data_IF_759511470822
#
_entry.id   IF_759511470822
#
_cell.length_a   1.000
_cell.length_b   1.000
_cell.length_c   1.000
_cell.angle_alpha   90.00
_cell.angle_beta   90.00
_cell.angle_gamma   90.00
#
_symmetry.space_group_name_H-M   'P 1'
#
loop_
_entity.id
_entity.type
_entity.pdbx_description
1 polymer ?
#
# COMPACT_ATOMS: atom_id res chain seq x y z
N UNK A 1 29.57 -15.63 -6.16
CA UNK A 1 29.33 -14.21 -6.23
C UNK A 1 28.18 -14.87 -5.38
N UNK A 2 28.49 -12.94 -4.02
CA UNK A 2 27.40 -13.01 -2.95
C UNK A 2 25.62 -12.56 -3.52
N UNK A 3 24.86 -12.82 -2.81
CA UNK A 3 23.57 -12.35 -3.50
C UNK A 3 22.94 -11.71 -2.32
N UNK A 4 21.98 -10.33 -2.00
CA UNK A 4 21.72 -10.24 -1.33
C UNK A 4 20.29 -10.20 -1.59
N UNK A 5 19.13 -11.27 -0.73
CA UNK A 5 17.90 -10.95 -0.86
C UNK A 5 17.37 -10.11 1.08
N UNK A 6 16.71 -9.30 0.21
CA UNK A 6 15.87 -8.65 1.62
C UNK A 6 14.40 -9.33 1.67
N UNK A 7 14.50 -9.53 3.15
CA UNK A 7 13.24 -10.41 3.52
C UNK A 7 11.98 -9.05 3.50
N UNK A 8 10.80 -9.11 3.39
CA UNK A 8 10.21 -8.33 3.44
C UNK A 8 8.82 -8.65 3.99
N UNK A 9 8.10 -7.92 5.31
CA UNK A 9 6.87 -8.67 5.92
C UNK A 9 6.13 -7.68 6.94
N UNK A 10 5.42 -8.29 7.33
CA UNK A 10 3.99 -7.02 7.74
C UNK A 10 4.25 -7.57 9.23
N UNK A 11 3.76 -6.93 10.42
CA UNK A 11 4.51 -7.42 11.87
C UNK A 11 3.11 -7.50 12.15
N UNK A 12 2.97 -7.54 13.55
CA UNK A 12 1.74 -8.30 14.33
C UNK A 12 0.72 -6.83 14.93
N UNK A 13 1.42 -5.40 14.98
CA UNK A 13 1.12 -4.34 15.27
C UNK A 13 -0.72 -4.39 14.95
N UNK A 14 -1.19 -3.71 16.01
CA UNK A 14 -2.78 -3.35 15.89
C UNK A 14 -2.84 -1.78 15.76
N UNK A 15 -3.81 -1.01 15.39
CA UNK A 15 -4.54 -1.47 14.27
C UNK A 15 -4.18 -1.86 12.99
N UNK A 16 -3.30 -1.28 12.60
CA UNK A 16 -2.02 -1.08 11.59
C UNK A 16 -0.95 -1.91 11.61
N UNK A 17 -0.86 -3.06 10.75
CA UNK A 17 0.54 -3.52 10.43
C UNK A 17 1.27 -2.32 9.59
N UNK A 18 2.50 -2.96 9.78
CA UNK A 18 3.99 -2.36 9.71
C UNK A 18 4.64 -3.03 8.76
N UNK A 19 5.27 -2.15 7.81
CA UNK A 19 6.77 -2.94 6.57
C UNK A 19 7.80 -3.53 7.60
N UNK A 20 8.61 -4.71 8.20
CA UNK A 20 9.59 -4.99 8.69
C UNK A 20 10.83 -5.54 7.34
N UNK A 21 12.09 -5.62 7.76
CA UNK A 21 12.91 -6.02 6.78
C UNK A 21 14.01 -6.61 7.35
N UNK A 22 14.91 -7.88 6.61
CA UNK A 22 16.22 -8.37 7.34
C UNK A 22 16.87 -8.63 5.91
N UNK A 23 17.87 -8.34 5.62
CA UNK A 23 19.10 -8.89 4.39
C UNK A 23 19.64 -10.04 4.70
N UNK A 24 19.27 -11.13 4.29
CA UNK A 24 20.26 -12.38 4.03
C UNK A 24 20.99 -12.26 2.94
N UNK A 25 22.31 -12.95 3.11
CA UNK A 25 23.40 -13.09 1.63
C UNK A 25 23.56 -14.38 1.70
N UNK A 26 23.16 -14.66 0.19
CA UNK A 26 23.60 -16.22 -0.44
C UNK A 26 24.94 -16.19 -1.32
N UNK A 27 25.16 -17.11 -1.01
CA UNK A 27 26.35 -17.93 -2.12
C UNK A 27 25.61 -18.39 -3.01
N UNK A 28 25.78 -18.11 -4.22
CA UNK A 28 25.56 -18.83 -5.50
C UNK A 28 23.97 -18.90 -5.78
N UNK A 29 23.10 -17.76 -5.65
CA UNK A 29 22.06 -17.93 -5.49
C UNK A 29 21.55 -18.15 -6.89
N UNK A 30 20.13 -19.10 -7.43
CA UNK A 30 20.26 -19.36 -8.37
C UNK A 30 19.16 -18.28 -9.41
N UNK A 31 18.51 -17.16 -8.39
CA UNK A 31 17.75 -16.06 -9.28
C UNK A 31 16.52 -16.39 -9.53
N UNK A 32 16.07 -17.62 -8.84
CA UNK A 32 14.62 -17.88 -8.55
C UNK A 32 13.83 -17.75 -6.92
N UNK A 33 12.60 -17.58 -7.24
CA UNK A 33 11.76 -17.51 -5.65
C UNK A 33 12.16 -18.72 -5.48
N UNK A 34 11.77 -20.01 -5.74
CA UNK A 34 12.18 -21.18 -5.30
C UNK A 34 13.67 -21.71 -4.48
N UNK A 35 14.59 -21.15 -4.74
CA UNK A 35 15.65 -21.03 -4.42
C UNK A 35 15.59 -20.10 -3.01
N UNK A 36 14.97 -19.38 -2.83
CA UNK A 36 14.69 -18.55 -1.44
C UNK A 36 14.46 -19.45 0.03
N UNK A 37 15.40 -19.73 0.73
CA UNK A 37 15.08 -20.27 2.10
C UNK A 37 14.01 -19.98 2.66
N UNK A 38 13.54 -20.65 3.84
CA UNK A 38 12.48 -20.09 4.68
C UNK A 38 13.37 -19.59 5.74
N UNK A 39 12.79 -18.15 6.34
CA UNK A 39 14.11 -18.33 7.25
C UNK A 39 13.54 -17.96 8.64
N UNK A 40 14.28 -17.72 10.02
CA UNK A 40 13.53 -17.37 11.03
C UNK A 40 13.45 -16.49 11.80
N UNK A 41 12.42 -15.59 12.46
CA UNK A 41 12.66 -14.24 13.06
C UNK A 41 12.23 -14.39 14.34
N UNK A 42 12.90 -13.10 15.33
CA UNK A 42 12.13 -13.33 16.25
C UNK A 42 10.90 -12.42 16.54
N UNK A 43 9.75 -13.36 16.54
CA UNK A 43 8.36 -12.77 16.41
C UNK A 43 7.91 -11.92 17.40
N UNK A 44 8.71 -11.89 18.93
CA UNK A 44 8.23 -10.85 19.74
C UNK A 44 8.83 -9.72 20.15
N UNK A 45 9.60 -9.17 19.01
CA UNK A 45 9.81 -7.71 18.45
C UNK A 45 9.16 -6.81 17.80
N UNK A 46 8.28 -8.06 17.23
CA UNK A 46 7.19 -7.51 16.16
C UNK A 46 5.69 -7.96 16.35
N UNK A 47 5.12 -7.98 17.92
CA UNK A 47 4.21 -8.69 18.02
C UNK A 47 3.68 -9.68 17.79
N UNK A 48 4.22 -10.42 17.40
CA UNK A 48 3.91 -12.03 16.51
C UNK A 48 4.09 -13.17 17.33
N UNK A 49 5.01 -12.90 18.20
CA UNK A 49 4.84 -14.33 19.59
C UNK A 49 5.07 -13.91 20.99
N UNK A 50 5.18 -14.86 21.54
CA UNK A 50 5.86 -14.51 23.31
C UNK A 50 6.93 -14.32 23.55
N UNK A 51 8.01 -14.05 24.08
CA UNK A 51 9.38 -14.20 24.35
C UNK A 51 9.79 -15.67 25.00
N UNK A 52 8.82 -16.36 25.28
CA UNK A 52 8.99 -17.40 25.67
C UNK A 52 9.42 -18.58 24.19
N UNK A 53 8.54 -18.26 23.41
CA UNK A 53 8.41 -19.09 22.02
C UNK A 53 8.18 -18.08 20.90
N UNK A 54 9.11 -17.60 20.62
CA UNK A 54 9.39 -16.06 19.57
C UNK A 54 9.73 -16.64 18.31
N UNK A 55 10.37 -17.69 18.17
CA UNK A 55 10.65 -17.82 16.70
C UNK A 55 9.23 -17.84 15.95
N UNK A 56 9.04 -16.98 14.75
CA UNK A 56 8.21 -16.91 13.30
C UNK A 56 8.71 -17.10 12.23
N UNK A 57 8.38 -17.90 11.28
CA UNK A 57 8.59 -18.21 10.08
C UNK A 57 8.49 -17.51 9.04
N UNK A 58 9.33 -17.11 7.95
CA UNK A 58 9.23 -15.80 7.22
C UNK A 58 9.43 -17.24 5.51
N UNK A 59 8.35 -16.95 4.85
CA UNK A 59 7.87 -17.80 3.65
C UNK A 59 8.42 -16.79 2.37
N UNK A 60 8.68 -17.03 1.45
CA UNK A 60 9.13 -15.98 0.10
C UNK A 60 7.70 -16.21 -0.64
N UNK A 61 6.85 -15.59 -1.08
CA UNK A 61 5.89 -15.73 -1.99
C UNK A 61 5.90 -14.69 -3.01
N UNK A 62 6.77 -13.51 -2.92
CA UNK A 62 6.99 -12.90 -4.61
C UNK A 62 8.07 -12.04 -4.37
N UNK A 63 8.91 -12.24 -5.49
CA UNK A 63 10.28 -11.81 -5.80
C UNK A 63 10.68 -10.87 -6.82
N UNK A 64 11.71 -9.72 -6.43
CA UNK A 64 11.46 -8.42 -7.82
C UNK A 64 13.21 -8.29 -7.03
N UNK A 65 13.61 -7.96 -8.68
CA UNK A 65 14.67 -7.16 -8.33
C UNK A 65 15.01 -6.40 -7.26
N UNK A 66 15.98 -5.80 -6.74
CA UNK A 66 16.24 -4.69 -5.74
C UNK A 66 16.92 -3.31 -6.80
N UNK A 67 16.30 -2.34 -7.01
CA UNK A 67 16.51 -1.38 -7.86
C UNK A 67 17.89 -0.65 -7.25
N UNK A 68 17.76 -0.10 -6.06
CA UNK A 68 19.11 0.42 -5.19
C UNK A 68 20.39 -0.42 -4.93
N UNK A 69 19.88 -1.80 -5.06
CA UNK A 69 21.51 -2.56 -4.60
C UNK A 69 21.66 -3.21 -5.51
N UNK A 70 22.89 -3.79 -5.80
CA UNK A 70 23.81 -4.00 -7.25
C UNK A 70 23.81 -5.63 -6.49
N UNK A 71 23.22 -6.63 -7.03
CA UNK A 71 23.37 -8.15 -6.68
C UNK A 71 22.31 -8.77 -5.60
N UNK A 72 21.33 -8.53 -5.86
CA UNK A 72 19.99 -7.77 -4.88
C UNK A 72 18.67 -8.39 -5.15
N UNK A 73 18.16 -8.92 -4.46
CA UNK A 73 16.51 -8.55 -4.70
C UNK A 73 15.58 -8.56 -3.09
N UNK A 74 14.38 -7.75 -3.68
CA UNK A 74 13.48 -7.73 -2.17
C UNK A 74 12.53 -9.22 -2.68
N UNK A 75 12.53 -9.34 -1.31
CA UNK A 75 11.48 -10.71 -1.26
C UNK A 75 10.21 -10.71 -0.40
N UNK A 76 8.99 -10.43 -1.01
CA UNK A 76 7.74 -10.73 -0.01
C UNK A 76 8.27 -11.68 0.55
N UNK A 77 7.07 -11.73 1.77
CA UNK A 77 7.06 -12.95 2.57
C UNK A 77 5.46 -13.37 3.41
N UNK A 78 5.41 -14.16 3.40
CA UNK A 78 4.02 -14.77 4.39
C UNK A 78 4.93 -14.89 5.83
N UNK A 79 4.64 -14.74 6.80
CA UNK A 79 4.39 -14.98 8.85
C UNK A 79 3.90 -16.30 8.68
N UNK A 80 4.58 -17.46 9.20
CA UNK A 80 4.22 -18.72 9.42
C UNK A 80 4.06 -18.68 11.12
N UNK A 81 3.74 -19.82 11.62
CA UNK A 81 4.02 -20.30 13.24
C UNK A 81 5.54 -21.41 12.96
N UNK A 82 6.01 -21.74 13.41
CA UNK A 82 7.11 -22.48 14.29
C UNK A 82 6.78 -24.09 13.31
N UNK A 83 5.51 -24.24 13.31
CA UNK A 83 4.63 -25.60 12.65
C UNK A 83 4.59 -25.39 11.42
N UNK A 84 4.74 -24.31 10.83
CA UNK A 84 4.39 -23.87 9.19
C UNK A 84 2.76 -23.95 8.76
N UNK A 85 1.61 -23.54 10.00
CA UNK A 85 0.80 -22.76 9.50
C UNK A 85 0.82 -21.40 9.37
N UNK A 86 -0.24 -20.72 8.54
CA UNK A 86 0.00 -19.34 8.90
C UNK A 86 -0.63 -18.88 9.95
N UNK A 87 0.54 -17.99 10.20
CA UNK A 87 0.35 -17.40 11.27
C UNK A 87 -0.53 -16.01 11.57
N UNK A 88 -1.76 -15.62 12.40
CA UNK A 88 -2.59 -14.79 12.88
C UNK A 88 -2.44 -13.36 11.93
N UNK A 89 -1.24 -12.56 12.09
CA UNK A 89 -0.81 -11.77 11.27
C UNK A 89 -0.81 -11.50 10.00
N UNK A 90 -1.25 -13.48 9.41
CA UNK A 90 -0.81 -13.46 7.81
C UNK A 90 -1.69 -13.27 7.22
N UNK A 91 -2.57 -11.79 6.71
CA UNK A 91 -4.01 -11.22 5.88
C UNK A 91 -3.49 -12.12 4.53
N UNK A 92 -2.49 -12.48 3.68
CA UNK A 92 -2.44 -12.75 2.69
C UNK A 92 -3.02 -14.71 2.38
N UNK A 93 -2.74 -15.02 3.65
CA UNK A 93 -3.15 -16.80 4.08
C UNK A 93 -5.20 -16.69 3.99
N UNK A 94 -5.60 -15.76 4.53
CA UNK A 94 -7.08 -15.68 4.49
C UNK A 94 -7.50 -15.24 2.92
N UNK A 95 -6.59 -15.11 1.78
CA UNK A 95 -7.28 -15.11 0.44
C UNK A 95 -7.13 -16.52 -0.47
N UNK A 96 -8.87 -17.12 -0.56
CA UNK A 96 -9.11 -18.13 -0.47
C UNK A 96 -9.19 -18.97 -1.57
N UNK A 97 -9.54 -17.82 -2.81
CA UNK A 97 -9.09 -17.82 -3.97
C UNK A 97 -8.94 -16.63 -4.84
N UNK A 98 -7.66 -17.02 -5.28
CA UNK A 98 -6.36 -16.39 -6.48
C UNK A 98 -6.75 -16.37 -8.18
N UNK A 99 -7.94 -15.87 -8.50
CA UNK A 99 -8.02 -16.32 -10.10
C UNK A 99 -8.07 -15.09 -10.91
N UNK A 100 -6.70 -15.28 -11.44
CA UNK A 100 -5.95 -14.66 -12.60
C UNK A 100 -7.40 -13.54 -13.49
N UNK A 101 -8.74 -14.44 -13.24
CA UNK A 101 -9.34 -13.23 -14.38
C UNK A 101 -9.68 -11.89 -13.54
N UNK A 102 -9.53 -12.18 -12.24
CA UNK A 102 -9.84 -10.69 -11.20
C UNK A 102 -8.81 -10.09 -11.12
N UNK A 103 -8.86 -8.42 -12.26
CA UNK A 103 -7.67 -7.51 -12.39
C UNK A 103 -7.97 -6.49 -11.43
N UNK A 104 -6.77 -5.99 -10.65
CA UNK A 104 -7.19 -4.95 -9.27
C UNK A 104 -6.33 -3.87 -9.61
N UNK A 105 -6.53 -2.81 -9.94
CA UNK A 105 -5.85 -1.47 -9.91
C UNK A 105 -6.01 -0.30 -8.02
N UNK A 106 -4.66 -0.41 -7.59
CA UNK A 106 -4.86 0.54 -6.67
C UNK A 106 -3.93 1.81 -7.22
N UNK A 107 -5.00 3.23 -6.81
CA UNK A 107 -4.66 4.17 -6.51
C UNK A 107 -4.17 5.03 -5.08
N UNK A 108 -2.99 4.89 -4.72
CA UNK A 108 -2.53 4.91 -3.64
C UNK A 108 -1.86 6.39 -3.29
N UNK A 109 -3.03 7.03 -2.49
CA UNK A 109 -2.19 8.43 -1.42
C UNK A 109 -1.53 8.34 -0.32
N UNK A 110 -0.98 9.20 -0.25
CA UNK A 110 0.22 9.17 0.77
C UNK A 110 0.59 10.55 1.10
N UNK A 111 0.66 10.91 2.91
CA UNK A 111 1.51 12.40 2.54
C UNK A 111 3.22 11.83 2.72
N UNK A 112 3.99 12.63 2.04
CA UNK A 112 5.28 13.10 2.61
C UNK A 112 5.09 13.48 4.06
N UNK A 113 5.98 13.46 4.99
CA UNK A 113 6.00 13.72 5.82
C UNK A 113 7.60 14.02 6.44
N UNK A 114 8.00 15.33 6.41
CA UNK A 114 9.11 16.31 7.27
C UNK A 114 9.74 15.58 8.37
N UNK A 115 10.37 14.85 8.88
CA UNK A 115 10.56 14.22 9.91
C UNK A 115 11.52 15.33 11.10
N UNK A 116 11.98 16.31 10.51
CA UNK A 116 12.56 17.19 11.29
C UNK A 116 11.59 18.82 11.90
N UNK A 117 11.05 18.42 10.86
CA UNK A 117 9.86 19.45 11.41
C UNK A 117 8.35 18.83 11.24
N UNK A 118 7.84 18.04 11.55
CA UNK A 118 6.81 17.37 11.89
C UNK A 118 5.78 17.48 11.10
N UNK A 119 5.87 17.65 9.84
CA UNK A 119 5.25 18.39 8.80
C UNK A 119 5.25 18.08 7.45
N UNK A 120 4.05 17.84 6.71
CA UNK A 120 4.16 17.77 5.50
C UNK A 120 5.23 18.84 4.45
N UNK A 121 5.79 18.47 3.34
CA UNK A 121 6.58 19.47 3.08
C UNK A 121 5.28 20.71 2.49
N UNK A 122 5.94 21.92 2.26
CA UNK A 122 4.97 22.49 2.25
C UNK A 122 3.98 23.49 2.82
N UNK A 123 3.93 22.73 4.20
CA UNK A 123 3.07 24.06 5.13
C UNK A 123 4.14 24.61 5.64
N UNK A 124 3.82 25.87 6.11
CA UNK A 124 4.80 26.93 7.39
C UNK A 124 4.78 25.98 8.26
N UNK A 125 5.60 26.69 9.15
CA UNK A 125 5.75 26.60 10.66
C UNK A 125 4.46 27.32 11.18
N UNK A 126 3.76 26.13 12.36
CA UNK A 126 2.91 26.80 12.94
C UNK A 126 1.61 27.14 12.20
N UNK A 127 1.23 27.01 11.12
CA UNK A 127 0.41 27.29 9.68
C UNK A 127 -0.04 26.57 8.93
N UNK A 128 -1.11 26.66 8.17
CA UNK A 128 -1.37 26.04 6.77
C UNK A 128 -0.77 26.46 5.77
N UNK A 129 -0.81 25.99 4.60
CA UNK A 129 -0.43 26.69 3.29
C UNK A 129 -1.99 27.20 2.43
N UNK A 130 -1.72 27.60 1.38
CA UNK A 130 -2.90 28.11 0.57
C UNK A 130 -3.88 26.99 0.96
N UNK A 131 -5.25 27.25 0.70
CA UNK A 131 -6.26 26.00 0.30
C UNK A 131 -5.93 24.99 -0.58
N UNK A 132 -6.17 23.71 -0.14
CA UNK A 132 -6.21 22.92 -0.94
C UNK A 132 -7.09 22.82 -2.32
N UNK A 133 -6.34 21.70 -3.23
CA UNK A 133 -6.59 21.82 -4.57
C UNK A 133 -5.60 22.11 -5.45
N UNK A 134 -4.77 23.58 -5.58
CA UNK A 134 -3.92 24.06 -6.65
C UNK A 134 -2.79 23.50 -6.49
N UNK A 135 -2.92 22.19 -5.68
CA UNK A 135 -1.54 21.17 -5.36
C UNK A 135 -2.12 20.08 -6.13
N UNK A 136 -3.11 19.41 -7.17
CA UNK A 136 -3.96 18.68 -7.60
C UNK A 136 -3.12 18.58 -9.07
N UNK A 137 -2.44 17.72 -9.53
CA UNK A 137 -1.62 17.65 -10.54
C UNK A 137 -0.82 18.88 -10.72
N UNK A 138 -0.07 19.67 -9.43
CA UNK A 138 0.68 20.90 -9.65
C UNK A 138 2.19 20.55 -10.16
N UNK A 139 2.80 22.04 -11.06
CA UNK A 139 3.81 21.97 -11.63
C UNK A 139 4.46 22.97 -10.73
N UNK A 140 5.84 23.11 -10.30
CA UNK A 140 6.51 24.15 -9.82
C UNK A 140 6.84 24.15 -8.34
N UNK A 141 7.76 25.01 -8.44
CA UNK A 141 8.64 24.26 -6.72
C UNK A 141 7.66 24.98 -5.47
N UNK A 142 6.79 25.79 -5.97
CA UNK A 142 5.34 26.10 -4.98
C UNK A 142 4.07 25.49 -5.25
N UNK A 143 4.41 24.36 -5.54
CA UNK A 143 2.93 23.45 -5.97
C UNK A 143 3.70 21.68 -5.55
N UNK A 144 4.53 21.29 -5.84
CA UNK A 144 4.42 20.02 -6.25
C UNK A 144 5.97 19.77 -5.15
N UNK A 145 5.25 19.73 -4.32
CA UNK A 145 6.92 19.30 -2.91
C UNK A 145 7.00 17.88 -2.50
N UNK A 146 8.34 17.51 -2.72
CA UNK A 146 8.62 16.07 -2.66
C UNK A 146 9.26 15.64 -4.33
N UNK A 147 8.57 16.07 -5.31
CA UNK A 147 8.66 15.86 -6.16
C UNK A 147 9.95 14.82 -6.87
N UNK A 148 11.14 14.77 -6.58
CA UNK A 148 12.88 14.28 -6.76
C UNK A 148 12.68 12.79 -6.26
N UNK A 149 11.82 12.86 -4.71
CA UNK A 149 11.62 11.55 -4.08
C UNK A 149 10.77 10.73 -4.83
N UNK A 150 9.61 11.20 -5.28
CA UNK A 150 8.50 10.69 -5.62
C UNK A 150 8.99 10.10 -7.10
N UNK A 151 9.77 10.51 -8.35
CA UNK A 151 9.98 10.13 -9.45
C UNK A 151 11.03 9.78 -8.90
N UNK A 152 11.65 9.42 -8.47
CA UNK A 152 12.94 8.14 -8.03
C UNK A 152 12.29 6.86 -7.30
N UNK A 153 10.72 6.76 -6.33
CA UNK A 153 10.18 5.79 -6.38
C UNK A 153 9.33 5.15 -7.57
N UNK A 154 9.06 6.22 -8.25
CA UNK A 154 8.52 5.84 -9.60
C UNK A 154 9.76 4.36 -10.15
N UNK A 155 10.58 5.47 -10.46
CA UNK A 155 12.04 4.75 -11.09
C UNK A 155 12.18 3.28 -10.61
N UNK A 156 12.38 3.36 -9.23
CA UNK A 156 12.30 2.40 -9.03
C UNK A 156 11.46 0.91 -8.71
N UNK A 157 10.12 1.41 -8.92
CA UNK A 157 9.25 0.73 -8.92
C UNK A 157 9.31 0.02 -10.42
N UNK A 158 9.49 1.00 -11.56
CA UNK A 158 9.63 0.22 -12.74
C UNK A 158 10.99 -0.40 -13.02
N UNK A 159 12.09 0.03 -12.66
CA UNK A 159 13.41 -1.45 -12.34
C UNK A 159 13.12 -2.12 -11.75
N UNK A 160 12.48 -2.39 -10.51
CA UNK A 160 12.11 -3.78 -9.45
C UNK A 160 11.27 -4.76 -10.49
N UNK A 161 10.32 -3.91 -11.55
CA UNK A 161 9.33 -4.81 -13.05
C UNK A 161 8.28 -4.74 -12.13
N UNK A 162 7.82 -4.04 -11.02
CA UNK A 162 6.33 -3.78 -11.04
C UNK A 162 5.62 -2.88 -12.15
N UNK A 163 4.23 -3.47 -12.14
CA UNK A 163 3.17 -3.27 -12.90
C UNK A 163 2.55 -1.33 -12.41
N UNK A 164 3.61 -0.46 -12.50
CA UNK A 164 3.52 0.93 -11.81
C UNK A 164 3.07 1.24 -13.07
N UNK A 165 1.55 1.95 -12.62
CA UNK A 165 0.89 2.93 -13.91
C UNK A 165 1.47 4.42 -13.93
N UNK A 166 1.26 5.01 -13.09
CA UNK A 166 1.70 6.50 -12.83
C UNK A 166 1.50 7.33 -11.20
N UNK A 167 2.05 8.19 -11.62
CA UNK A 167 2.16 9.34 -10.10
C UNK A 167 1.74 10.37 -10.38
N UNK A 168 0.90 10.94 -9.50
CA UNK A 168 0.43 12.32 -9.33
C UNK A 168 0.64 12.63 -8.18
N UNK A 169 0.77 14.55 -7.91
CA UNK A 169 0.67 14.96 -6.80
C UNK A 169 -1.18 15.47 -6.26
N UNK A 170 -1.56 15.31 -5.12
CA UNK A 170 -2.78 15.38 -4.85
C UNK A 170 -3.59 16.49 -4.24
N UNK A 171 -4.03 16.81 -3.54
CA UNK A 171 -4.80 18.27 -3.52
C UNK A 171 -4.13 19.12 -2.48
N UNK A 172 -3.86 18.28 -1.20
CA UNK A 172 -2.57 18.78 0.00
C UNK A 172 -1.66 19.15 -0.48
N UNK A 173 -0.53 20.34 -0.02
CA UNK A 173 0.27 20.52 -0.14
C UNK A 173 1.74 19.15 0.35
N UNK A 174 2.04 18.11 -0.44
CA UNK A 174 3.26 17.36 0.13
C UNK A 174 2.12 15.89 0.23
N UNK A 175 1.01 16.33 -0.91
CA UNK A 175 0.66 14.75 -0.75
C UNK A 175 0.21 14.64 -2.25
N UNK A 176 0.69 12.92 -2.42
CA UNK A 176 1.05 12.51 -3.68
C UNK A 176 0.33 11.25 -3.63
N UNK A 177 -0.25 10.59 -4.81
CA UNK A 177 -0.52 9.06 -5.26
C UNK A 177 0.17 8.42 -6.10
N UNK A 178 0.28 7.34 -6.39
CA UNK A 178 1.03 6.14 -7.51
C UNK A 178 -0.04 5.16 -7.41
N UNK A 179 -0.13 5.11 -9.03
CA UNK A 179 -1.23 3.80 -9.28
C UNK A 179 -0.52 2.70 -9.64
N UNK A 180 -0.91 1.24 -9.78
CA UNK A 180 -0.59 0.55 -9.58
C UNK A 180 -1.63 -0.82 -10.02
N UNK A 181 -1.15 -1.92 -11.11
CA UNK A 181 -1.42 -2.47 -11.55
C UNK A 181 -1.45 -3.95 -11.48
N UNK A 182 -2.67 -5.19 -10.98
CA UNK A 182 -2.29 -6.60 -11.29
C UNK A 182 -3.22 -7.01 -11.44
N UNK A 183 -3.01 -8.98 -11.66
CA UNK A 183 -3.67 -10.13 -11.66
C UNK A 183 -3.58 -11.19 -10.86
N UNK A 184 -5.41 -11.48 -10.33
CA UNK A 184 -4.89 -12.00 -9.73
C UNK A 184 -4.69 -11.07 -7.68
N UNK A 185 -5.42 -11.72 -6.87
CA UNK A 185 -5.42 -10.76 -5.77
C UNK A 185 -4.01 -11.39 -4.89
N UNK A 186 -3.26 -12.17 -4.72
CA UNK A 186 -2.09 -12.95 -3.79
C UNK A 186 -0.83 -11.86 -4.26
N UNK A 187 -1.11 -11.43 -6.06
CA UNK A 187 -0.06 -10.77 -6.72
C UNK A 187 -0.19 -9.39 -6.58
N UNK A 188 -1.54 -8.69 -6.45
CA UNK A 188 -2.08 -7.66 -6.14
C UNK A 188 -1.56 -7.04 -4.78
N UNK A 189 -1.88 -7.76 -3.98
CA UNK A 189 -1.23 -7.54 -2.62
C UNK A 189 0.21 -7.45 -2.44
N UNK A 190 0.93 -8.50 -3.04
CA UNK A 190 2.82 -8.66 -3.13
C UNK A 190 2.85 -7.35 -3.99
N UNK A 191 2.45 -7.05 -4.86
CA UNK A 191 3.19 -5.78 -5.69
C UNK A 191 2.62 -4.38 -5.26
N UNK A 192 1.78 -4.09 -4.27
CA UNK A 192 1.14 -2.81 -3.66
C UNK A 192 2.20 -3.06 -2.62
N UNK A 193 2.73 -4.03 -1.48
CA UNK A 193 3.62 -3.90 -0.48
C UNK A 193 4.95 -3.62 -0.98
N UNK A 194 5.70 -4.02 -1.97
CA UNK A 194 6.76 -3.98 -2.76
C UNK A 194 6.96 -2.99 -2.67
N UNK A 195 5.66 -1.84 -3.63
CA UNK A 195 5.64 -0.75 -3.59
C UNK A 195 5.77 0.22 -2.52
N UNK A 196 4.92 -0.02 -1.40
CA UNK A 196 5.39 0.49 -0.17
C UNK A 196 6.67 0.70 0.55
N UNK A 197 6.56 -0.31 -0.07
CA UNK A 197 8.57 -0.64 0.70
C UNK A 197 9.35 0.15 0.41
N UNK A 198 9.71 0.39 -1.47
CA UNK A 198 10.45 1.12 -2.16
C UNK A 198 10.10 2.54 -1.88
N UNK A 199 8.80 3.09 -1.31
CA UNK A 199 8.58 4.25 -0.84
C UNK A 199 9.02 4.90 0.40
N UNK A 200 8.63 4.00 1.03
CA UNK A 200 9.34 3.82 2.46
C UNK A 200 11.38 4.21 2.67
N UNK A 201 11.80 3.03 1.79
CA UNK A 201 13.04 3.55 1.28
C UNK A 201 13.69 4.45 0.90
N UNK A 202 12.69 5.05 -0.72
CA UNK A 202 13.05 6.09 -0.92
C UNK A 202 13.02 7.40 0.19
N UNK A 203 12.34 7.54 0.71
CA UNK A 203 12.14 8.09 2.02
C UNK A 203 13.24 8.23 3.21
N UNK A 204 13.79 7.45 3.46
CA UNK A 204 15.12 7.17 4.27
C UNK A 204 16.05 8.15 3.76
N UNK A 205 16.06 8.13 2.23
CA UNK A 205 17.26 9.10 1.96
C UNK A 205 16.63 10.63 1.74
N UNK A 206 15.53 11.03 2.05
CA UNK A 206 15.40 12.23 1.58
C UNK A 206 14.71 12.79 3.05
N UNK A 207 14.93 11.93 3.82
CA UNK A 207 14.28 12.58 5.64
C UNK A 207 12.97 12.77 5.56
N UNK A 208 12.09 12.01 4.44
CA UNK A 208 10.96 11.98 4.73
C UNK A 208 10.15 10.78 5.07
N UNK A 209 9.29 10.73 5.82
CA UNK A 209 8.68 9.64 6.73
C UNK A 209 7.27 9.58 5.88
N UNK A 210 6.52 8.66 5.81
CA UNK A 210 5.54 8.31 4.43
C UNK A 210 4.10 8.32 5.66
N UNK A 211 2.85 9.05 5.39
CA UNK A 211 2.15 8.94 6.08
C UNK A 211 0.91 8.24 5.45
N UNK A 212 0.65 6.86 5.94
CA UNK A 212 -0.44 6.29 5.50
C UNK A 212 -1.34 6.11 6.23
N UNK A 213 -1.88 7.32 7.45
CA UNK A 213 -3.11 7.71 8.17
C UNK A 213 -3.84 8.01 7.28
N UNK A 214 -5.38 7.47 7.29
CA UNK A 214 -6.55 7.84 6.94
C UNK A 214 -7.01 9.55 6.23
N UNK A 215 -6.43 10.33 7.40
CA UNK A 215 -6.85 11.35 8.19
C UNK A 215 -5.44 11.83 8.56
N UNK A 216 -4.29 12.63 8.15
CA UNK A 216 -3.07 12.74 8.79
C UNK A 216 -3.07 14.29 9.58
N UNK A 217 -4.36 15.09 9.01
CA UNK A 217 -4.15 16.28 9.27
C UNK A 217 -4.78 16.09 10.46
N UNK A 218 -5.46 14.85 10.79
CA UNK A 218 -6.91 15.52 11.84
C UNK A 218 -8.11 15.72 11.81
N UNK A 219 -9.13 14.66 12.22
CA UNK A 219 -10.39 14.62 11.54
C UNK A 219 -11.17 16.07 11.72
N UNK A 220 -10.80 17.14 12.52
CA UNK A 220 -11.39 18.35 12.49
C UNK A 220 -11.41 19.46 11.29
N UNK A 221 -10.39 18.95 10.41
CA UNK A 221 -9.41 19.81 9.57
C UNK A 221 -9.95 19.91 8.62
N UNK A 222 -10.64 21.04 7.72
CA UNK A 222 -10.83 20.97 6.62
C UNK A 222 -9.76 20.91 5.45
N UNK A 223 -9.57 19.06 5.12
CA UNK A 223 -8.37 18.83 4.09
C UNK A 223 -9.20 17.63 3.98
N UNK A 224 -8.12 17.16 3.03
CA UNK A 224 -8.84 15.75 2.31
C UNK A 224 -7.58 14.44 3.27
N UNK A 225 -8.82 13.41 3.86
CA UNK A 225 -7.74 12.00 3.71
C UNK A 225 -6.66 11.76 2.29
N UNK A 226 -6.27 10.43 3.16
CA UNK A 226 -5.54 9.77 1.91
C UNK A 226 -6.56 8.26 1.97
N UNK A 227 -6.51 7.80 0.91
CA UNK A 227 -7.07 6.30 0.72
C UNK A 227 -6.50 6.09 -0.17
N UNK A 228 -6.84 4.38 -0.19
CA UNK A 228 -6.50 3.65 -1.43
C UNK A 228 -7.58 3.02 -2.51
N UNK A 229 -8.05 4.00 -3.44
CA UNK A 229 -9.18 3.56 -4.08
C UNK A 229 -8.51 1.77 -4.64
N UNK A 230 -9.30 0.83 -4.37
CA UNK A 230 -9.42 -0.16 -5.23
C UNK A 230 -10.16 -0.91 -6.16
N UNK A 231 -9.51 -0.45 -7.85
CA UNK A 231 -10.43 -0.76 -8.84
C UNK A 231 -10.40 -2.11 -8.95
N UNK A 232 -11.23 -2.79 -9.53
CA UNK A 232 -11.38 -4.18 -9.70
C UNK A 232 -12.20 -4.65 -11.02
N UNK A 233 -11.65 -5.49 -11.89
CA UNK A 233 -12.64 -5.91 -12.56
C UNK A 233 -12.53 -7.40 -13.31
N UNK A 234 -13.50 -8.02 -13.14
CA UNK A 234 -13.71 -9.47 -13.91
C UNK A 234 -14.01 -9.87 -15.14
N UNK A 235 -13.91 -10.89 -15.94
CA UNK A 235 -14.10 -11.14 -17.42
C UNK A 235 -15.43 -11.10 -17.81
N UNK A 236 -16.63 -11.02 -16.84
CA UNK A 236 -17.77 -10.71 -17.49
C UNK A 236 -17.95 -9.18 -17.12
N UNK A 237 -17.47 -8.46 -17.17
CA UNK A 237 -17.13 -6.75 -16.70
C UNK A 237 -16.50 -6.52 -18.08
N UNK A 238 -15.47 -6.89 -18.18
CA UNK A 238 -14.55 -6.45 -19.21
C UNK A 238 -14.98 -7.02 -20.95
N UNK A 239 -15.62 -8.45 -21.15
CA UNK A 239 -16.37 -8.83 -22.06
C UNK A 239 -17.68 -8.36 -22.69
N UNK A 240 -18.25 -8.39 -21.74
CA UNK A 240 -19.86 -8.37 -21.66
C UNK A 240 -20.52 -6.79 -21.82
N UNK A 241 -19.74 -6.11 -20.59
CA UNK A 241 -20.25 -4.67 -20.88
C UNK A 241 -21.70 -3.96 -20.26
N UNK A 242 -22.34 -5.39 -20.16
CA UNK A 242 -23.45 -4.86 -19.89
C UNK A 242 -23.99 -4.17 -18.68
N UNK A 243 -24.53 -3.32 -18.46
CA UNK A 243 -25.19 -2.42 -17.36
C UNK A 243 -25.29 -2.95 -16.41
N UNK A 244 -26.68 -3.94 -16.83
CA UNK A 244 -26.95 -5.45 -15.54
C UNK A 244 -26.09 -5.74 -14.39
N UNK A 245 -25.11 -6.00 -15.73
CA UNK A 245 -23.16 -6.51 -14.76
C UNK A 245 -22.89 -5.60 -13.24
N UNK A 246 -22.54 -4.46 -13.66
CA UNK A 246 -21.99 -3.90 -12.73
C UNK A 246 -23.81 -3.27 -11.70
N UNK A 247 -24.58 -2.94 -12.06
CA UNK A 247 -25.95 -3.10 -11.27
C UNK A 247 -25.57 -4.31 -10.57
N UNK A 248 -25.73 -5.01 -10.70
CA UNK A 248 -25.89 -5.89 -10.01
C UNK A 248 -24.37 -6.17 -8.89
N UNK A 249 -23.31 -5.66 -9.18
CA UNK A 249 -22.12 -6.15 -8.23
C UNK A 249 -22.20 -4.96 -7.50
N UNK A 250 -22.66 -3.60 -7.72
CA UNK A 250 -22.79 -2.63 -6.83
C UNK A 250 -23.93 -2.59 -5.60
N UNK A 251 -25.25 -3.16 -5.84
CA UNK A 251 -26.27 -3.52 -4.98
C UNK A 251 -25.59 -4.90 -3.98
N UNK A 252 -24.59 -5.66 -4.62
CA UNK A 252 -24.12 -6.85 -3.64
C UNK A 252 -23.47 -5.42 -2.71
N UNK A 253 -22.44 -4.54 -3.02
CA UNK A 253 -21.25 -4.00 -2.57
C UNK A 253 -22.62 -3.77 -1.06
N UNK A 254 -23.74 -3.33 -1.94
CA UNK A 254 -24.27 -2.25 -0.80
C UNK A 254 -24.76 -3.14 0.53
N UNK A 255 -25.13 -4.16 -0.01
CA UNK A 255 -25.70 -5.18 0.86
C UNK A 255 -24.75 -6.07 1.76
N UNK A 256 -23.26 -5.49 1.82
CA UNK A 256 -22.56 -6.45 2.20
C UNK A 256 -21.52 -5.51 3.46
N UNK A 257 -21.87 -3.92 3.10
CA UNK A 257 -20.88 -2.99 3.12
C UNK A 257 -20.71 -2.85 4.33
N UNK A 258 -21.00 -3.46 4.98
CA UNK A 258 -20.39 -3.20 6.81
C UNK A 258 -19.23 -4.52 6.70
N UNK A 259 -18.96 -5.59 5.84
CA UNK A 259 -18.62 -6.45 6.23
C UNK A 259 -17.18 -5.66 5.34
N UNK A 260 -17.84 -5.04 4.00
CA UNK A 260 -16.57 -4.87 3.23
C UNK A 260 -15.61 -3.38 3.91
N UNK A 261 -16.34 -2.51 5.21
CA UNK A 261 -15.73 -1.48 5.54
C UNK A 261 -14.75 -2.41 7.24
N UNK A 262 -15.53 -3.32 7.08
CA UNK A 262 -14.69 -4.15 8.24
C UNK A 262 -13.08 -4.56 8.07
N UNK A 263 -12.98 -4.79 6.48
CA UNK A 263 -11.87 -5.41 6.11
C UNK A 263 -11.21 -4.28 5.16
N UNK A 264 -11.71 -2.81 5.27
CA UNK A 264 -11.34 -2.23 3.93
C UNK A 264 -10.10 -0.92 5.67
N UNK A 265 -9.69 -1.41 6.50
CA UNK A 265 -8.27 -0.55 7.11
C UNK A 265 -8.61 0.22 8.50
N UNK A 266 -7.88 0.53 9.38
CA UNK A 266 -8.34 1.19 10.63
C UNK A 266 -9.02 2.85 10.32
N UNK A 267 -9.37 3.20 10.72
CA UNK A 267 -9.64 4.53 11.01
C UNK A 267 -10.34 4.94 9.61
N UNK A 268 -10.79 4.21 8.79
CA UNK A 268 -12.18 4.48 7.55
C UNK A 268 -13.00 5.93 7.91
N UNK A 269 -13.68 5.53 9.11
CA UNK A 269 -14.31 6.75 9.79
C UNK A 269 -14.16 8.30 9.99
N UNK A 270 -12.74 8.24 10.27
CA UNK A 270 -12.23 9.42 9.94
C UNK A 270 -12.35 10.56 8.57
N UNK A 271 -11.64 9.60 7.20
CA UNK A 271 -12.21 9.79 6.16
C UNK A 271 -13.45 10.09 5.70
N UNK A 272 -14.15 9.02 6.14
CA UNK A 272 -15.24 8.68 4.87
C UNK A 272 -16.49 9.60 5.90
N UNK A 273 -16.73 11.17 5.69
CA UNK A 273 -17.22 11.93 6.36
C UNK A 273 -18.18 12.76 5.56
N UNK A 274 -18.55 12.31 4.01
CA UNK A 274 -19.44 13.01 3.54
C UNK A 274 -19.13 14.38 2.84
N UNK A 275 -17.78 15.11 3.38
CA UNK A 275 -17.18 16.20 2.82
C UNK A 275 -16.08 15.20 1.62
N UNK A 276 -15.01 16.51 1.52
CA UNK A 276 -14.13 16.14 0.46
C UNK A 276 -14.32 15.06 -0.28
N UNK A 277 -15.27 14.92 -0.85
CA UNK A 277 -15.31 14.04 -2.18
C UNK A 277 -15.32 12.42 -2.06
N UNK A 278 -15.89 12.45 -0.36
CA UNK A 278 -16.11 11.00 0.28
C UNK A 278 -17.39 10.76 0.39
N UNK A 279 -18.10 9.65 0.60
CA UNK A 279 -19.67 9.42 0.64
C UNK A 279 -19.16 9.10 2.82
N UNK A 280 -20.52 9.53 3.41
CA UNK A 280 -20.45 9.66 4.57
C UNK A 280 -20.34 7.78 4.92
N UNK A 281 -19.82 7.35 5.95
CA UNK A 281 -18.76 5.42 6.21
C UNK A 281 -20.83 5.06 6.56
N UNK A 282 -21.86 5.41 6.99
CA UNK A 282 -23.41 5.54 7.43
C UNK A 282 -23.78 4.84 6.16
N UNK A 283 -23.51 5.21 4.56
CA UNK A 283 -24.08 5.25 3.65
C UNK A 283 -23.14 4.43 2.64
N UNK A 284 -23.94 4.20 1.14
CA UNK A 284 -23.45 3.50 0.45
C UNK A 284 -24.74 4.21 -1.06
N UNK A 285 -23.66 4.42 -2.13
CA UNK A 285 -24.02 4.80 -3.26
C UNK A 285 -23.02 4.53 -4.51
N UNK A 286 -23.82 4.66 -5.77
CA UNK A 286 -23.17 4.12 -6.70
C UNK A 286 -23.33 4.97 -8.02
N UNK A 287 -23.04 5.01 -9.23
CA UNK A 287 -23.52 5.36 -10.43
C UNK A 287 -22.26 6.18 -11.25
N UNK A 288 -22.69 6.13 -12.52
CA UNK A 288 -21.12 5.99 -13.52
C UNK A 288 -20.79 7.26 -12.95
N UNK A 289 -19.31 7.32 -13.47
CA UNK A 289 -18.49 8.81 -12.89
C UNK A 289 -18.47 9.14 -11.88
N UNK A 290 -19.79 9.15 -10.60
CA UNK A 290 -19.73 8.85 -9.44
C UNK A 290 -18.69 9.02 -8.52
N UNK A 291 -18.36 9.68 -7.73
CA UNK A 291 -16.92 9.63 -6.69
C UNK A 291 -17.24 10.16 -5.22
N UNK A 292 -18.81 10.12 -5.02
CA UNK A 292 -19.10 9.79 -3.72
C UNK A 292 -19.64 8.26 -3.57
N UNK A 293 -19.25 7.69 -4.67
CA UNK A 293 -19.40 6.00 -4.34
C UNK A 293 -18.44 5.18 -3.43
N UNK A 294 -18.39 5.03 -2.62
CA UNK A 294 -17.97 4.19 -1.90
C UNK A 294 -17.26 2.87 -1.92
#
# INVERSE_FOLDING_TARGET
>A
MKTKLEYIWLDGYKPTQTLRSKTMVRDNFGGKLEDCPMWVFDGSSTEQAEGRSSDCLLKPVFMVPDPDRKNAFLVMTEVLNPDGTPHESNGRATIDDDDDDFWFGFEQEYFLWDTEHNLPPGFPPGGYPAPQGPYYCGVGASRAYGRPMVEEHLDNCIDAGLNIEGINSEVAAGQWEFQIFAKGAKRAGDEIWIARYLLERAGEKYGMAINWHPKPLGRDMDWNGSGMHANFSNKAMRENGDESVFIKICENFGKNIERHISVYGAHNELRLTGLHETQSIDKFSYGVSDRGAS
#
